data_IF_682595288342
#
_entry.id   IF_682595288342
#
_cell.length_a   1.000
_cell.length_b   1.000
_cell.length_c   1.000
_cell.angle_alpha   90.00
_cell.angle_beta   90.00
_cell.angle_gamma   90.00
#
_symmetry.space_group_name_H-M   'P 1'
#
loop_
_entity.id
_entity.type
_entity.pdbx_description
1 polymer ?
#
# COMPACT_ATOMS: atom_id res chain seq x y z
N UNK A 1 30.49 -5.02 6.37
CA UNK A 1 30.46 -3.78 5.20
C UNK A 1 28.78 -3.99 5.37
N UNK A 2 28.10 -3.02 5.65
CA UNK A 2 26.74 -2.86 5.87
C UNK A 2 26.56 -2.26 4.18
N UNK A 3 25.84 -2.73 3.54
CA UNK A 3 25.65 -2.56 2.51
C UNK A 3 24.19 -1.51 2.70
N UNK A 4 24.61 -0.27 2.90
CA UNK A 4 23.28 0.81 2.71
C UNK A 4 22.94 0.67 1.45
N UNK A 5 22.21 0.81 0.84
CA UNK A 5 21.38 1.51 -0.55
C UNK A 5 21.43 2.75 -0.32
N UNK A 6 21.71 3.34 -1.44
CA UNK A 6 21.02 4.80 -1.87
C UNK A 6 19.64 5.07 -1.54
N UNK A 7 18.95 5.73 -1.31
CA UNK A 7 17.36 6.17 -1.13
C UNK A 7 17.24 7.30 -1.40
N UNK A 8 16.73 8.09 -2.18
CA UNK A 8 15.77 7.59 -3.09
C UNK A 8 16.79 6.47 -4.43
N UNK A 9 15.98 5.41 -4.69
CA UNK A 9 16.60 4.86 -6.32
C UNK A 9 15.35 4.39 -6.94
N UNK A 10 16.09 3.84 -8.37
CA UNK A 10 14.35 3.70 -9.33
C UNK A 10 13.77 2.61 -8.64
N UNK A 11 12.64 2.68 -8.85
CA UNK A 11 11.40 2.19 -8.01
C UNK A 11 10.31 1.96 -8.70
N UNK A 12 9.52 0.47 -8.46
CA UNK A 12 8.55 0.21 -9.19
C UNK A 12 7.59 -0.03 -7.79
N UNK A 13 6.14 -0.20 -9.02
CA UNK A 13 5.21 -0.58 -7.75
C UNK A 13 4.72 -1.82 -8.09
N UNK A 14 4.07 -2.51 -7.21
CA UNK A 14 3.18 -4.38 -7.80
C UNK A 14 2.85 -4.61 -6.87
N UNK A 15 1.47 -5.15 -7.41
CA UNK A 15 0.58 -6.40 -6.19
C UNK A 15 -0.23 -6.79 -6.98
N UNK A 16 -0.92 -7.95 -6.46
CA UNK A 16 -1.84 -9.02 -6.84
C UNK A 16 -2.77 -8.80 -5.83
N UNK A 17 -4.02 -9.23 -6.11
CA UNK A 17 -5.61 -9.02 -5.92
C UNK A 17 -6.31 -10.46 -6.31
N UNK A 18 -5.98 -11.33 -5.01
CA UNK A 18 -6.58 -12.89 -4.59
C UNK A 18 -8.09 -13.07 -3.97
N UNK A 19 -8.83 -13.89 -4.51
CA UNK A 19 -9.70 -14.51 -3.78
C UNK A 19 -8.93 -15.38 -2.62
N UNK A 20 -10.23 -15.30 -1.30
CA UNK A 20 -9.71 -16.62 -0.38
C UNK A 20 -9.14 -17.85 -0.81
N UNK A 21 -10.14 -18.53 -1.64
CA UNK A 21 -9.64 -19.49 -2.94
C UNK A 21 -8.16 -19.60 -3.20
N UNK A 22 -7.42 -18.80 -3.50
CA UNK A 22 -6.14 -18.00 -3.69
C UNK A 22 -6.09 -18.09 -5.44
N UNK A 23 -7.45 -17.67 -5.88
CA UNK A 23 -7.48 -17.61 -7.26
C UNK A 23 -7.19 -16.38 -7.51
N UNK A 24 -6.17 -15.61 -8.16
CA UNK A 24 -5.56 -14.32 -8.94
C UNK A 24 -7.22 -13.68 -9.53
N UNK A 25 -7.28 -12.22 -9.43
CA UNK A 25 -8.13 -11.88 -9.98
C UNK A 25 -7.94 -10.91 -10.92
N UNK A 26 -6.47 -10.23 -10.60
CA UNK A 26 -5.93 -9.29 -11.12
C UNK A 26 -4.39 -9.03 -10.33
N UNK A 27 -3.53 -8.29 -11.56
CA UNK A 27 -2.54 -8.19 -10.90
C UNK A 27 -2.36 -6.40 -11.46
N UNK A 28 -1.60 -5.74 -10.90
CA UNK A 28 -0.76 -4.41 -11.11
C UNK A 28 0.39 -4.53 -10.90
N UNK A 29 1.23 -3.36 -12.31
CA UNK A 29 2.75 -3.19 -12.06
C UNK A 29 2.74 -1.66 -12.51
N UNK A 30 3.43 -1.07 -12.02
CA UNK A 30 4.20 0.49 -12.42
C UNK A 30 5.40 0.94 -12.26
N UNK A 31 5.54 2.00 -12.83
CA UNK A 31 7.31 2.61 -12.93
C UNK A 31 6.96 4.01 -11.79
N UNK A 32 7.59 4.32 -11.12
CA UNK A 32 7.40 5.46 -9.82
C UNK A 32 8.91 6.28 -9.98
N UNK A 33 9.34 5.56 -10.48
CA UNK A 33 10.71 6.99 -10.79
C UNK A 33 11.62 6.77 -9.28
N UNK A 34 12.38 7.39 -9.55
CA UNK A 34 13.22 7.04 -8.16
C UNK A 34 12.57 7.84 -7.12
N UNK A 35 12.31 6.82 -5.95
CA UNK A 35 11.71 6.89 -4.51
C UNK A 35 12.15 5.57 -3.55
N UNK A 36 11.20 6.61 -2.23
CA UNK A 36 12.28 5.62 -0.86
C UNK A 36 11.44 4.19 -1.14
N UNK A 37 12.09 3.10 -0.34
CA UNK A 37 10.99 1.83 -0.18
C UNK A 37 9.73 2.23 0.81
N UNK A 38 9.66 2.68 1.65
CA UNK A 38 8.19 3.52 2.14
C UNK A 38 7.60 4.04 1.19
N UNK A 39 7.67 4.98 0.16
CA UNK A 39 6.81 5.48 -0.75
C UNK A 39 6.23 4.41 -1.89
N UNK A 40 7.13 4.37 -2.47
CA UNK A 40 6.86 2.69 -3.36
C UNK A 40 5.77 1.77 -2.66
N UNK A 41 6.03 1.43 -1.07
CA UNK A 41 5.03 0.58 -0.69
C UNK A 41 3.74 1.02 -0.69
N UNK A 42 3.45 2.38 -0.03
CA UNK A 42 2.78 3.68 0.16
C UNK A 42 2.04 3.24 -1.47
N UNK A 43 2.58 4.00 -2.20
CA UNK A 43 1.81 4.17 -3.88
C UNK A 43 1.85 2.57 -4.16
N UNK A 44 2.14 1.44 -4.02
CA UNK A 44 1.60 -0.04 -4.20
C UNK A 44 -0.10 0.00 -3.58
N UNK A 45 0.31 0.37 -2.46
CA UNK A 45 -0.96 -0.12 -1.56
C UNK A 45 -2.06 0.37 -1.94
N UNK A 46 -1.83 2.11 -2.89
CA UNK A 46 -3.07 3.56 -2.91
C UNK A 46 -3.59 2.86 -4.49
N UNK A 47 -2.15 2.27 -5.24
CA UNK A 47 -2.77 1.90 -6.56
C UNK A 47 -3.70 0.46 -6.33
N UNK A 48 -3.36 -0.53 -5.39
CA UNK A 48 -4.40 -1.79 -5.35
C UNK A 48 -5.72 -1.16 -4.73
N UNK A 49 -5.93 -0.43 -3.85
CA UNK A 49 -6.80 0.32 -3.43
C UNK A 49 -7.83 0.51 -4.67
N UNK A 50 -7.19 1.33 -5.59
CA UNK A 50 -7.91 1.92 -6.66
C UNK A 50 -8.30 1.19 -7.36
N UNK A 51 -7.62 -0.04 -7.53
CA UNK A 51 -7.92 -1.15 -8.58
C UNK A 51 -9.03 -2.00 -8.16
N UNK A 52 -8.91 -2.11 -6.70
CA UNK A 52 -9.92 -2.76 -5.77
C UNK A 52 -11.39 -2.42 -6.18
N UNK A 53 -11.25 -0.82 -5.86
CA UNK A 53 -11.94 0.00 -6.01
C UNK A 53 -12.96 0.20 -7.55
N UNK A 54 -12.31 0.09 -8.71
CA UNK A 54 -12.77 0.36 -9.91
C UNK A 54 -13.31 -1.01 -10.38
N UNK A 55 -12.76 -2.07 -9.77
CA UNK A 55 -13.42 -3.63 -9.91
C UNK A 55 -14.51 -3.67 -8.95
N UNK A 56 -15.35 -2.92 -8.42
CA UNK A 56 -16.67 -3.26 -7.03
C UNK A 56 -16.06 -4.43 -6.51
N UNK A 57 -15.14 -4.41 -5.72
CA UNK A 57 -14.40 -5.37 -4.63
C UNK A 57 -14.43 -4.58 -3.42
N UNK A 58 -15.72 -5.05 -2.53
CA UNK A 58 -16.00 -4.06 -1.43
C UNK A 58 -15.25 -4.32 -0.44
N UNK A 59 -14.23 -5.54 -0.15
CA UNK A 59 -14.03 -5.96 1.08
C UNK A 59 -12.68 -6.73 0.79
N UNK A 60 -11.51 -6.08 0.65
CA UNK A 60 -10.07 -6.38 0.54
C UNK A 60 -9.11 -6.14 1.84
N UNK A 61 -8.29 -7.26 1.97
CA UNK A 61 -7.12 -7.29 2.95
C UNK A 61 -5.77 -6.77 2.22
N UNK A 62 -5.43 -5.85 2.62
CA UNK A 62 -3.73 -5.46 2.29
C UNK A 62 -2.56 -6.09 2.89
N UNK A 63 -2.13 -6.99 1.97
CA UNK A 63 -1.32 -7.83 2.74
C UNK A 63 0.57 -7.22 2.17
N UNK A 64 1.33 -6.33 3.29
CA UNK A 64 2.32 -5.72 3.26
C UNK A 64 3.34 -6.58 4.00
N UNK A 65 4.62 -6.20 3.40
CA UNK A 65 5.66 -6.72 4.49
C UNK A 65 6.25 -5.35 4.41
N UNK A 66 5.93 -4.33 4.45
CA UNK A 66 6.25 -3.15 5.54
C UNK A 66 5.74 -2.78 6.53
N UNK A 67 6.10 -2.80 7.62
CA UNK A 67 5.63 -2.74 9.21
C UNK A 67 5.37 -1.31 9.19
N UNK A 68 6.38 -0.41 8.90
CA UNK A 68 6.24 1.11 8.50
C UNK A 68 5.30 1.05 8.04
N UNK A 69 4.42 0.67 6.60
CA UNK A 69 3.36 1.23 6.22
C UNK A 69 2.08 0.87 6.89
N UNK A 70 2.03 0.05 7.46
CA UNK A 70 0.99 -0.61 8.01
C UNK A 70 1.09 0.46 9.43
N UNK A 71 2.11 0.94 9.93
CA UNK A 71 2.20 1.87 11.35
C UNK A 71 1.46 2.48 10.72
N UNK A 72 1.92 4.13 9.73
CA UNK A 72 1.50 4.79 9.00
C UNK A 72 0.02 4.60 8.64
N UNK A 73 -0.53 3.78 8.10
CA UNK A 73 -2.35 3.89 7.77
C UNK A 73 -3.22 3.35 8.99
N UNK A 74 -2.69 2.95 10.42
CA UNK A 74 -3.01 2.63 10.85
C UNK A 74 -3.33 3.76 12.01
N UNK A 75 -2.24 4.50 12.36
CA UNK A 75 -1.69 5.57 12.76
C UNK A 75 -3.42 6.38 13.76
N UNK A 76 -4.24 7.12 12.39
CA UNK A 76 -5.06 7.71 12.66
C UNK A 76 -6.66 7.11 13.44
N UNK A 77 -6.24 5.59 13.74
CA UNK A 77 -7.49 5.07 14.26
C UNK A 77 -7.22 4.40 16.07
N UNK A 78 -6.32 5.21 16.20
CA UNK A 78 -5.32 4.97 17.58
C UNK A 78 -5.67 6.37 18.59
N UNK A 79 -5.70 7.63 18.18
CA UNK A 79 -5.36 8.85 18.54
C UNK A 79 -6.65 9.52 18.66
N UNK A 80 -7.59 9.57 19.51
CA UNK A 80 -8.89 10.08 19.25
C UNK A 80 -8.82 11.61 20.29
N UNK A 81 -8.98 12.35 19.07
CA UNK A 81 -8.53 14.10 19.53
C UNK A 81 -9.38 14.36 18.33
N UNK A 82 -9.88 14.29 16.95
CA UNK A 82 -10.30 15.10 16.25
C UNK A 82 -12.26 15.28 16.74
N UNK A 83 -12.53 16.45 17.01
CA UNK A 83 -13.52 17.41 17.23
C UNK A 83 -14.44 17.01 16.13
N UNK A 84 -13.95 16.90 15.17
CA UNK A 84 -14.66 17.00 13.64
C UNK A 84 -15.27 16.21 13.12
N UNK A 85 -15.71 15.36 13.65
CA UNK A 85 -16.76 14.18 13.58
C UNK A 85 -18.34 14.13 13.58
N UNK A 86 -18.30 15.25 14.17
CA UNK A 86 -20.08 15.65 14.55
C UNK A 86 -20.57 16.46 13.67
N UNK A 87 -21.02 16.14 12.17
CA UNK A 87 -22.28 16.84 11.50
C UNK A 87 -22.91 16.03 11.31
#
# INVERSE_FOLDING_TARGET
>A
MPYVRYNPTPAGIGGLIHVDSGVWLCNFLGKLGDCIALESELWAIHVGLEEAWRKDIPRIVVETNSKLAIKHIHKDTLGGSDPRRRL
#
